data_IF_528889943679
#
_entry.id   IF_528889943679
#
_cell.length_a   1.000
_cell.length_b   1.000
_cell.length_c   1.000
_cell.angle_alpha   90.00
_cell.angle_beta   90.00
_cell.angle_gamma   90.00
#
_symmetry.space_group_name_H-M   'P 1'
#
loop_
_entity.id
_entity.type
_entity.pdbx_description
1 polymer ?
#
# COMPACT_ATOMS: atom_id res chain seq x y z
N UNK A 1 -11.85 -13.66 9.09
CA UNK A 1 -11.87 -12.41 9.69
C UNK A 1 -10.97 -11.31 8.90
N UNK A 2 -10.87 -11.53 7.86
CA UNK A 2 -10.62 -10.60 6.67
C UNK A 2 -11.72 -9.82 5.92
N UNK A 3 -12.93 -10.17 6.64
CA UNK A 3 -14.16 -9.60 5.90
C UNK A 3 -14.80 -8.50 6.69
N UNK A 4 -14.81 -8.02 7.58
CA UNK A 4 -15.12 -7.41 8.75
C UNK A 4 -15.24 -5.77 8.72
N UNK A 5 -14.00 -5.31 7.87
CA UNK A 5 -13.94 -3.64 7.82
C UNK A 5 -14.07 -3.31 6.51
N UNK A 6 -13.74 -3.88 5.57
CA UNK A 6 -14.77 -3.52 3.74
C UNK A 6 -15.76 -2.92 3.85
N UNK A 7 -16.74 -4.17 4.79
CA UNK A 7 -17.87 -4.21 5.35
C UNK A 7 -18.02 -2.86 5.73
N UNK A 8 -17.67 -1.85 6.65
CA UNK A 8 -18.17 -0.85 6.85
C UNK A 8 -17.94 0.57 5.97
N UNK A 9 -17.62 0.78 4.94
CA UNK A 9 -17.62 1.63 4.23
C UNK A 9 -18.30 1.17 2.77
N UNK A 10 -18.73 -0.05 2.94
CA UNK A 10 -19.72 -0.48 1.82
C UNK A 10 -21.03 -0.41 2.50
N UNK A 11 -21.00 -0.45 3.89
CA UNK A 11 -22.56 -0.52 4.43
C UNK A 11 -23.15 1.18 4.61
N UNK A 12 -22.09 2.01 4.85
CA UNK A 12 -22.45 3.51 4.87
C UNK A 12 -22.84 4.39 3.70
N UNK A 13 -21.88 3.79 2.19
CA UNK A 13 -22.04 4.85 1.05
C UNK A 13 -22.74 3.55 0.10
N UNK A 14 -23.17 2.33 -0.20
CA UNK A 14 -23.30 1.78 -1.02
C UNK A 14 -22.36 1.23 -1.94
N UNK A 15 -21.64 0.84 -2.92
CA UNK A 15 -20.47 0.12 -3.39
C UNK A 15 -20.34 0.82 -4.67
N UNK A 16 -21.58 1.51 -5.09
CA UNK A 16 -22.04 1.73 -6.25
C UNK A 16 -21.10 3.51 -6.30
N UNK A 17 -21.65 4.37 -5.09
CA UNK A 17 -20.99 5.46 -4.83
C UNK A 17 -19.47 5.47 -4.20
N UNK A 18 -18.92 4.65 -3.67
CA UNK A 18 -17.54 4.33 -2.56
C UNK A 18 -16.55 4.57 -4.38
N UNK A 19 -17.55 3.68 -5.45
CA UNK A 19 -16.64 3.53 -6.90
C UNK A 19 -16.88 4.83 -7.56
N UNK A 20 -18.04 5.38 -7.74
CA UNK A 20 -17.91 6.76 -8.29
C UNK A 20 -16.90 7.48 -7.50
N UNK A 21 -17.34 7.42 -6.34
CA UNK A 21 -15.91 8.79 -5.86
C UNK A 21 -14.78 8.77 -5.87
N UNK A 22 -14.04 7.29 -6.08
CA UNK A 22 -12.79 7.16 -6.23
C UNK A 22 -12.28 7.33 -7.82
N UNK A 23 -13.32 6.90 -8.51
CA UNK A 23 -13.08 7.45 -9.94
C UNK A 23 -13.04 8.74 -10.21
N UNK A 24 -13.91 9.60 -9.73
CA UNK A 24 -13.87 10.84 -9.66
C UNK A 24 -12.61 11.94 -9.22
N UNK A 25 -12.32 11.16 -8.12
CA UNK A 25 -10.83 12.21 -7.27
C UNK A 25 -9.75 10.85 -8.31
N UNK A 26 -9.50 9.98 -8.64
CA UNK A 26 -8.79 9.87 -9.96
C UNK A 26 -8.46 10.50 -10.80
N UNK A 27 -9.82 10.91 -11.54
CA UNK A 27 -9.37 11.43 -12.60
C UNK A 27 -10.17 13.70 -12.50
N UNK A 28 -9.46 13.70 -10.88
CA UNK A 28 -9.25 14.91 -10.70
C UNK A 28 -7.79 15.23 -10.75
N UNK A 29 -7.69 16.82 -11.08
CA UNK A 29 -6.45 17.02 -10.81
C UNK A 29 -6.03 17.58 -9.80
N UNK A 30 -4.61 17.39 -9.76
CA UNK A 30 -4.00 17.86 -8.15
C UNK A 30 -4.35 18.56 -7.99
N UNK A 31 -4.87 19.25 -6.78
CA UNK A 31 -4.82 20.49 -6.49
C UNK A 31 -3.83 21.29 -4.72
N UNK A 32 -3.44 21.90 -5.34
CA UNK A 32 -2.08 22.58 -4.31
C UNK A 32 -2.82 22.69 -3.10
N UNK A 33 -1.43 22.79 -1.89
CA UNK A 33 -2.14 22.25 -0.61
C UNK A 33 -2.88 23.61 -0.13
N UNK A 34 -2.45 24.56 -0.51
CA UNK A 34 -2.74 25.92 -0.24
C UNK A 34 -4.18 25.93 -0.73
N UNK A 35 -4.71 25.41 -1.55
CA UNK A 35 -6.33 25.33 -1.47
C UNK A 35 -6.92 24.77 -0.80
N UNK A 36 -6.51 23.63 -0.24
CA UNK A 36 -7.62 22.65 0.55
C UNK A 36 -8.38 23.02 1.29
N UNK A 37 -9.65 23.02 1.08
CA UNK A 37 -10.77 23.08 2.44
C UNK A 37 -11.16 21.97 2.68
N UNK A 38 -11.08 21.97 4.28
CA UNK A 38 -12.03 20.70 4.73
C UNK A 38 -13.64 21.00 4.24
N UNK A 39 -14.00 19.30 4.53
CA UNK A 39 -14.64 18.66 4.20
C UNK A 39 -14.69 18.16 2.62
N UNK A 40 -13.66 18.40 2.12
CA UNK A 40 -14.13 18.62 0.22
C UNK A 40 -12.97 17.10 -0.08
N UNK A 41 -13.48 16.54 -0.98
CA UNK A 41 -12.36 15.69 -1.18
C UNK A 41 -11.87 16.35 -2.45
N UNK A 42 -10.24 16.04 -2.72
CA UNK A 42 -9.40 16.66 -3.43
C UNK A 42 -8.39 15.19 -3.22
N UNK A 43 -7.74 15.93 -4.27
CA UNK A 43 -6.12 15.20 -4.55
C UNK A 43 -5.21 15.75 -4.53
N UNK A 44 -4.23 15.69 -3.87
CA UNK A 44 -2.96 16.68 -3.30
C UNK A 44 -1.31 16.14 -4.27
N UNK A 45 -0.92 16.53 -4.81
CA UNK A 45 0.60 16.35 -4.65
C UNK A 45 1.13 16.79 -4.08
N UNK A 46 2.36 16.11 -3.80
CA UNK A 46 3.82 16.82 -2.90
C UNK A 46 4.94 15.72 -2.51
N UNK A 47 5.74 16.19 -1.93
CA UNK A 47 7.31 15.54 -1.64
C UNK A 47 6.84 15.13 -0.38
N UNK A 48 7.12 13.75 -0.02
CA UNK A 48 6.90 13.02 1.52
C UNK A 48 8.28 13.10 2.30
N UNK A 49 7.79 13.72 3.51
CA UNK A 49 8.60 14.14 4.03
C UNK A 49 8.53 13.18 5.82
N UNK A 50 9.17 12.66 6.32
CA UNK A 50 9.19 12.19 7.59
C UNK A 50 8.72 13.17 8.85
N UNK A 51 7.25 12.40 10.12
CA UNK A 51 7.12 12.97 10.77
C UNK A 51 7.65 12.84 11.82
N UNK A 52 7.75 13.59 12.71
CA UNK A 52 8.53 12.92 13.93
C UNK A 52 9.65 12.20 13.88
N UNK A 53 10.55 12.16 13.29
CA UNK A 53 11.53 10.95 12.62
C UNK A 53 11.22 9.28 12.70
N UNK A 54 9.95 9.50 12.32
CA UNK A 54 9.05 7.94 12.85
C UNK A 54 9.19 7.35 11.26
N UNK A 55 9.93 6.11 10.98
CA UNK A 55 10.09 5.41 9.75
C UNK A 55 9.41 4.01 10.02
N UNK A 56 8.86 3.62 8.75
CA UNK A 56 8.59 2.12 8.83
C UNK A 56 10.36 1.23 7.99
N UNK A 57 10.04 -0.09 7.98
CA UNK A 57 11.05 -0.64 7.65
C UNK A 57 10.32 -2.04 6.61
N UNK A 58 10.24 -1.84 5.34
CA UNK A 58 9.52 -2.44 4.11
C UNK A 58 10.11 -3.81 4.58
N UNK A 59 8.84 -4.61 4.73
CA UNK A 59 9.45 -6.39 4.86
C UNK A 59 10.57 -7.01 3.85
N UNK A 60 9.93 -6.96 2.61
CA UNK A 60 11.06 -7.57 1.56
C UNK A 60 12.11 -7.00 1.16
N UNK A 61 12.01 -5.66 0.90
CA UNK A 61 13.37 -4.17 0.55
C UNK A 61 13.95 -4.19 0.93
N UNK A 62 13.35 -3.93 2.67
CA UNK A 62 14.07 -3.33 3.61
C UNK A 62 14.26 -1.82 3.90
N UNK A 63 13.61 -1.02 2.79
CA UNK A 63 13.70 -0.23 2.86
C UNK A 63 13.48 1.23 3.57
N UNK A 64 13.52 2.01 4.08
CA UNK A 64 13.02 2.88 5.10
C UNK A 64 11.80 3.91 4.25
N UNK A 65 10.95 3.92 4.49
CA UNK A 65 9.49 4.34 4.09
C UNK A 65 8.78 5.11 5.11
N UNK A 66 7.50 5.46 4.92
CA UNK A 66 6.54 6.29 5.34
C UNK A 66 5.24 4.91 5.43
N UNK A 67 5.26 4.56 4.28
CA UNK A 67 4.30 3.85 4.15
C UNK A 67 4.25 2.51 3.12
N UNK A 68 4.29 1.12 3.16
CA UNK A 68 4.31 0.22 2.52
C UNK A 68 2.63 -0.69 2.47
N UNK A 69 2.63 -1.56 1.51
CA UNK A 69 1.78 -2.38 1.14
C UNK A 69 2.80 -3.83 0.39
N UNK A 70 2.71 -5.10 1.04
CA UNK A 70 3.01 -6.14 0.33
C UNK A 70 2.09 -7.05 0.20
N UNK A 71 2.32 -7.85 -0.86
CA UNK A 71 1.14 -8.98 -1.29
C UNK A 71 2.41 -10.28 -1.65
N UNK A 72 2.05 -11.01 -1.07
CA UNK A 72 2.55 -12.53 -1.70
C UNK A 72 1.04 -13.43 -2.78
N UNK A 73 1.25 -13.55 -3.30
CA UNK A 73 0.76 -14.20 -4.80
C UNK A 73 1.08 -15.19 -4.66
N UNK A 74 0.07 -16.48 -4.49
CA UNK A 74 0.28 -18.09 -5.15
C UNK A 74 -0.41 -18.25 -5.99
N UNK A 75 0.13 -18.16 -7.46
CA UNK A 75 0.03 -19.23 -8.26
C UNK A 75 0.20 -20.44 -8.36
N UNK A 76 -1.27 -21.07 -8.03
CA UNK A 76 -2.02 -22.66 -8.30
C UNK A 76 -1.97 -22.56 -9.84
N UNK A 77 -1.44 -24.28 -10.22
CA UNK A 77 -1.23 -24.51 -11.56
C UNK A 77 -2.68 -24.77 -11.81
N UNK A 78 -3.15 -24.64 -12.97
CA UNK A 78 -4.58 -25.44 -13.67
C UNK A 78 -5.11 -24.01 -13.76
N UNK A 79 -6.84 -24.61 -13.39
CA UNK A 79 -7.76 -23.59 -13.69
C UNK A 79 -8.13 -22.76 -12.38
N UNK A 80 -7.27 -22.84 -11.48
CA UNK A 80 -7.25 -22.18 -9.77
C UNK A 80 -6.98 -20.98 -10.13
N UNK A 81 -6.72 -20.20 -10.92
CA UNK A 81 -6.05 -18.97 -10.45
C UNK A 81 -4.93 -18.56 -9.25
N UNK A 82 -4.89 -17.31 -9.37
CA UNK A 82 -3.83 -16.54 -8.87
C UNK A 82 -4.40 -16.19 -7.08
N UNK A 83 -3.62 -16.99 -5.86
CA UNK A 83 -4.20 -17.00 -4.61
C UNK A 83 -4.00 -15.91 -3.96
N UNK A 84 -4.14 -14.96 -3.18
CA UNK A 84 -3.70 -13.73 -2.32
C UNK A 84 -3.17 -15.01 -0.80
N UNK A 85 -2.25 -14.89 -0.61
CA UNK A 85 -1.55 -15.20 0.41
C UNK A 85 -1.54 -14.38 1.91
N UNK A 86 -0.70 -13.30 2.02
CA UNK A 86 -0.33 -12.36 2.61
C UNK A 86 -0.57 -11.02 1.69
N UNK A 87 -1.24 -10.12 2.61
CA UNK A 87 -1.81 -8.93 2.38
C UNK A 87 -1.25 -7.78 3.62
N UNK A 88 -0.10 -7.57 3.84
CA UNK A 88 0.07 -6.34 4.87
C UNK A 88 0.16 -5.39 4.27
N UNK A 89 0.18 -4.32 4.78
CA UNK A 89 -0.23 -2.64 4.60
C UNK A 89 0.27 -2.26 5.93
N UNK A 90 1.23 -1.13 6.14
CA UNK A 90 1.31 -0.30 7.45
C UNK A 90 1.62 1.50 6.70
N UNK A 91 1.53 2.07 7.47
CA UNK A 91 1.73 3.42 7.47
C UNK A 91 2.05 4.30 8.94
N UNK A 92 3.15 4.65 8.96
CA UNK A 92 3.25 6.22 10.22
C UNK A 92 2.97 7.68 9.33
N UNK A 93 2.54 8.45 10.40
CA UNK A 93 2.18 9.99 10.20
C UNK A 93 2.98 10.33 9.48
N UNK A 94 2.84 11.03 8.38
CA UNK A 94 4.03 11.79 7.36
C UNK A 94 3.45 13.05 6.59
N UNK A 95 4.53 14.17 6.52
CA UNK A 95 4.07 15.20 5.94
C UNK A 95 4.60 15.49 4.62
N UNK A 96 3.58 15.61 3.74
CA UNK A 96 3.11 16.07 2.32
C UNK A 96 4.06 17.71 2.14
N UNK A 97 4.69 17.96 0.86
CA UNK A 97 5.31 19.09 1.27
C UNK A 97 5.15 19.53 -0.51
N UNK A 98 4.71 20.56 -0.77
CA UNK A 98 4.29 21.56 -2.00
C UNK A 98 4.47 22.75 -2.14
N UNK A 99 5.41 23.64 -2.83
CA UNK A 99 5.81 25.17 -3.15
C UNK A 99 5.98 25.59 -1.44
N UNK A 100 6.34 25.23 -0.43
CA UNK A 100 6.29 25.67 0.68
C UNK A 100 5.70 25.53 1.41
N UNK A 101 3.92 24.85 1.13
CA UNK A 101 2.74 24.13 2.20
C UNK A 101 3.26 23.00 2.43
N UNK A 102 2.71 23.21 3.58
CA UNK A 102 3.14 21.67 4.45
C UNK A 102 1.50 21.29 4.75
N UNK A 103 1.19 19.13 4.50
CA UNK A 103 0.18 18.85 5.19
C UNK A 103 0.67 17.78 5.80
N UNK A 104 -0.05 17.49 7.45
CA UNK A 104 -0.02 16.09 7.88
C UNK A 104 -0.48 15.23 7.66
N UNK A 105 -0.06 13.96 6.84
CA UNK A 105 -1.77 13.02 6.72
C UNK A 105 -0.97 12.04 7.95
N UNK A 106 -2.67 11.78 8.27
CA UNK A 106 -2.14 10.74 9.35
C UNK A 106 -2.96 9.89 9.03
N UNK A 107 -2.21 8.27 8.90
CA UNK A 107 -2.94 7.09 8.49
C UNK A 107 -3.74 6.51 8.99
N UNK A 108 -4.47 6.82 10.89
CA UNK A 108 -4.90 6.69 11.35
C UNK A 108 -6.32 6.08 11.04
N UNK A 109 -6.87 6.75 10.46
CA UNK A 109 -8.17 6.96 9.97
C UNK A 109 -8.66 6.98 8.52
N UNK A 110 -7.38 6.93 7.81
CA UNK A 110 -7.34 7.33 6.50
C UNK A 110 -6.92 5.88 5.70
N UNK A 111 -7.26 5.63 4.58
CA UNK A 111 -6.76 4.49 3.51
C UNK A 111 -5.70 5.11 2.84
N UNK A 112 -4.75 4.78 3.05
CA UNK A 112 -3.65 5.05 1.83
C UNK A 112 -3.65 4.01 0.91
N UNK A 113 -4.17 4.40 -0.31
CA UNK A 113 -4.21 3.25 -1.63
C UNK A 113 -3.16 3.89 -2.67
N UNK A 114 -1.68 3.08 -1.94
CA UNK A 114 -1.28 3.03 -3.07
C UNK A 114 -1.07 2.40 -4.40
N UNK A 115 -1.47 3.58 -5.11
CA UNK A 115 -1.62 3.49 -6.77
C UNK A 115 -0.13 3.85 -7.48
N UNK A 116 0.21 2.68 -7.48
CA UNK A 116 1.12 1.69 -8.51
C UNK A 116 2.26 3.62 -8.98
N UNK A 117 3.29 3.89 -7.58
CA UNK A 117 3.77 5.11 -8.10
C UNK A 117 5.68 4.40 -8.60
N UNK A 118 5.52 3.80 -7.71
CA UNK A 118 7.02 2.51 -8.30
C UNK A 118 6.47 1.54 -7.81
N UNK A 119 6.38 -0.03 -9.17
CA UNK A 119 6.21 -1.28 -8.50
C UNK A 119 7.68 -2.10 -8.67
N UNK A 120 8.28 -2.40 -7.62
CA UNK A 120 9.31 -3.41 -7.21
C UNK A 120 9.08 -4.51 -7.82
N UNK A 121 8.56 -5.23 -8.89
CA UNK A 121 8.30 -5.93 -9.48
C UNK A 121 9.12 -7.45 -9.40
N UNK A 122 9.61 -7.88 -8.10
CA UNK A 122 11.01 -9.06 -7.75
C UNK A 122 10.06 -10.27 -8.18
N UNK A 123 10.20 -10.23 -9.80
CA UNK A 123 9.83 -11.46 -10.42
C UNK A 123 10.89 -12.74 -9.87
N UNK A 124 11.22 -13.01 -8.71
CA UNK A 124 11.75 -14.27 -8.30
C UNK A 124 11.24 -15.65 -8.96
N UNK A 125 11.62 -16.62 -9.38
CA UNK A 125 11.79 -17.84 -9.42
C UNK A 125 11.88 -18.25 -8.49
N UNK A 126 11.30 -18.84 -7.46
CA UNK A 126 11.56 -19.56 -6.12
C UNK A 126 12.88 -19.54 -5.34
N UNK A 127 12.66 -19.41 -3.89
CA UNK A 127 13.61 -20.04 -2.70
C UNK A 127 15.00 -19.13 -2.22
N UNK A 128 15.44 -18.92 -3.32
CA UNK A 128 17.11 -18.09 -2.60
C UNK A 128 17.02 -17.40 -2.21
N UNK A 129 16.25 -16.49 -1.90
CA UNK A 129 15.80 -15.24 -1.21
C UNK A 129 15.98 -14.77 0.18
N UNK A 130 16.37 -14.68 0.97
CA UNK A 130 16.60 -14.77 2.29
C UNK A 130 15.20 -14.01 3.01
N UNK A 131 15.03 -12.71 2.22
CA UNK A 131 14.11 -11.70 2.42
C UNK A 131 12.87 -12.56 2.50
N UNK A 132 12.54 -12.75 1.48
CA UNK A 132 11.51 -13.71 1.19
C UNK A 132 10.93 -14.94 2.07
N UNK A 133 11.93 -15.72 2.44
CA UNK A 133 11.62 -16.71 3.39
C UNK A 133 11.60 -16.43 4.93
N UNK A 134 12.12 -15.17 5.09
CA UNK A 134 12.00 -14.19 6.29
C UNK A 134 10.60 -13.67 6.48
N UNK A 135 10.24 -13.57 4.92
CA UNK A 135 8.86 -12.67 4.87
C UNK A 135 7.91 -13.82 5.27
N UNK A 136 7.93 -15.19 4.66
CA UNK A 136 7.13 -16.25 4.79
C UNK A 136 6.83 -17.06 6.16
N UNK A 137 7.86 -16.79 7.00
CA UNK A 137 8.38 -17.33 8.24
C UNK A 137 7.55 -16.03 9.31
N UNK A 138 7.87 -15.35 9.30
CA UNK A 138 7.64 -13.37 10.15
C UNK A 138 5.69 -13.94 9.80
N UNK A 139 4.91 -13.97 8.70
CA UNK A 139 3.82 -14.12 8.41
C UNK A 139 2.86 -14.79 8.55
N UNK A 140 3.41 -16.49 8.23
CA UNK A 140 2.81 -17.80 8.75
C UNK A 140 3.92 -18.93 9.25
N UNK A 141 4.44 -18.82 10.08
CA UNK A 141 5.12 -19.49 10.98
C UNK A 141 4.85 -20.86 11.25
N UNK A 142 5.88 -22.23 10.71
CA UNK A 142 5.38 -23.06 10.51
C UNK A 142 5.44 -23.74 8.87
N UNK A 143 4.90 -22.66 8.14
CA UNK A 143 4.10 -23.05 6.42
C UNK A 143 5.38 -23.80 6.05
N UNK A 144 6.28 -24.94 6.58
CA UNK A 144 6.78 -26.19 5.68
C UNK A 144 6.20 -26.61 4.58
N UNK A 145 4.80 -27.13 3.92
CA UNK A 145 4.16 -27.25 3.08
C UNK A 145 4.46 -26.75 1.87
N UNK A 146 4.68 -25.37 1.67
CA UNK A 146 4.47 -24.39 0.66
C UNK A 146 5.66 -25.27 -0.59
N UNK A 147 7.05 -25.89 0.00
CA UNK A 147 7.92 -25.51 -0.86
C UNK A 147 8.22 -26.27 -2.14
N UNK A 148 7.14 -27.19 -2.49
CA UNK A 148 7.54 -28.12 -3.80
C UNK A 148 6.82 -27.97 -5.24
N UNK A 149 6.33 -27.10 -5.29
CA UNK A 149 5.76 -27.29 -6.54
C UNK A 149 4.49 -25.51 -7.04
N UNK A 150 4.67 -25.02 -5.95
CA UNK A 150 3.66 -24.08 -6.49
C UNK A 150 4.96 -22.35 -6.92
N UNK A 151 4.11 -21.46 -7.62
CA UNK A 151 4.96 -20.36 -8.07
C UNK A 151 4.39 -19.37 -7.02
N UNK A 152 5.07 -18.34 -7.01
CA UNK A 152 4.94 -17.53 -5.66
C UNK A 152 4.97 -15.99 -6.46
N UNK A 153 4.57 -14.80 -6.23
CA UNK A 153 4.87 -13.55 -6.73
C UNK A 153 4.67 -13.12 -5.67
N UNK A 154 5.94 -12.42 -4.83
CA UNK A 154 5.96 -11.09 -4.56
C UNK A 154 5.81 -9.60 -4.58
N UNK A 155 4.98 -8.95 -4.58
CA UNK A 155 5.18 -7.43 -4.60
C UNK A 155 4.93 -6.71 -3.41
N UNK A 156 5.51 -5.78 -3.81
CA UNK A 156 6.49 -4.36 -2.44
C UNK A 156 6.12 -3.37 -2.81
N UNK A 157 4.89 -2.30 -2.33
CA UNK A 157 4.89 -0.85 -2.63
C UNK A 157 5.21 -0.43 -1.49
N UNK A 158 6.50 0.97 -1.76
CA UNK A 158 6.55 1.57 -0.67
C UNK A 158 6.80 3.37 -0.80
N UNK A 159 6.55 3.99 -0.11
CA UNK A 159 7.11 5.14 0.18
C UNK A 159 8.20 5.93 0.65
N UNK A 160 8.84 6.20 -0.11
CA UNK A 160 10.80 6.77 0.82
C UNK A 160 10.10 7.97 0.91
N UNK A 161 11.01 8.58 2.25
CA UNK A 161 10.96 10.22 2.43
C UNK A 161 11.79 10.40 0.87
N UNK A 162 11.43 12.09 0.60
CA UNK A 162 11.75 12.67 -1.00
C UNK A 162 11.05 11.90 -1.71
N UNK A 163 10.33 11.16 -1.95
CA UNK A 163 9.79 10.98 -2.78
C UNK A 163 7.90 11.43 -3.10
N UNK A 164 8.07 12.10 -4.70
CA UNK A 164 6.80 12.62 -4.99
C UNK A 164 5.87 11.44 -5.16
N UNK A 165 4.98 12.08 -4.18
CA UNK A 165 3.80 11.49 -4.56
C UNK A 165 2.18 12.34 -4.85
N UNK A 166 1.14 11.43 -5.38
CA UNK A 166 -0.23 11.99 -4.99
C UNK A 166 -1.42 11.05 -4.23
N UNK A 167 -2.06 11.72 -3.20
CA UNK A 167 -2.58 11.09 -2.35
C UNK A 167 -4.39 12.05 -3.03
N UNK A 168 -5.40 10.85 -2.75
CA UNK A 168 -6.35 11.66 -3.10
C UNK A 168 -7.28 10.67 -1.64
#
# INVERSE_FOLDING_TARGET
MFDRFVSRLRAFLGESLANSLRRRLRAAAPSPISELREGLHCRIAGTVRVHDHTTLTAPLSGRACVAYLLEVIETLGGASGDHLLIYDKQSVPFVLSDGGHNAVVDPTHSQILLALTEQVTVRSEFLDDPRQRAVLERYRPGGASYMNTRRMRYREWVVEPGARVTLA
#
